data_IF_712219229303
#
_entry.id   IF_712219229303
#
_cell.length_a   1.000
_cell.length_b   1.000
_cell.length_c   1.000
_cell.angle_alpha   90.00
_cell.angle_beta   90.00
_cell.angle_gamma   90.00
#
_symmetry.space_group_name_H-M   'P 1'
#
loop_
_entity.id
_entity.type
_entity.pdbx_description
1 polymer ?
#
# COMPACT_ATOMS: atom_id res chain seq x y z
N UNK A 1 -77.59 -12.51 -31.92
CA UNK A 1 -76.61 -13.56 -31.43
C UNK A 1 -75.46 -12.59 -30.49
N UNK A 2 -75.01 -12.97 -29.65
CA UNK A 2 -73.95 -12.49 -29.06
C UNK A 2 -72.61 -13.07 -29.26
N UNK A 3 -71.96 -12.60 -29.81
CA UNK A 3 -70.59 -13.28 -30.11
C UNK A 3 -69.85 -13.27 -29.18
N UNK A 4 -69.41 -14.25 -28.15
CA UNK A 4 -68.91 -14.46 -27.06
C UNK A 4 -66.95 -14.31 -27.45
N UNK A 5 -66.92 -12.88 -27.62
CA UNK A 5 -65.35 -12.41 -27.66
C UNK A 5 -64.99 -12.87 -26.48
N UNK A 6 -64.23 -14.23 -26.58
CA UNK A 6 -63.14 -14.67 -25.42
C UNK A 6 -62.29 -13.81 -25.53
N UNK A 7 -61.55 -13.09 -24.28
CA UNK A 7 -60.33 -12.04 -24.36
C UNK A 7 -59.34 -13.31 -24.09
N UNK A 8 -58.66 -13.48 -25.40
CA UNK A 8 -57.24 -13.84 -25.49
C UNK A 8 -56.09 -13.27 -24.38
N UNK A 9 -55.91 -13.63 -23.42
CA UNK A 9 -54.68 -13.85 -22.61
C UNK A 9 -53.75 -13.53 -23.25
N UNK A 10 -52.70 -12.43 -23.56
CA UNK A 10 -51.50 -12.89 -23.92
C UNK A 10 -50.90 -13.61 -23.27
N UNK A 11 -50.27 -14.54 -23.79
CA UNK A 11 -49.65 -15.36 -23.40
C UNK A 11 -48.20 -15.54 -23.37
N UNK A 12 -47.67 -14.26 -21.66
CA UNK A 12 -46.37 -14.11 -22.43
C UNK A 12 -45.47 -15.13 -21.95
N UNK A 13 -44.74 -15.77 -22.99
CA UNK A 13 -44.23 -16.38 -22.99
C UNK A 13 -43.02 -15.82 -22.44
N UNK A 14 -42.67 -15.65 -21.31
CA UNK A 14 -41.39 -15.85 -20.30
C UNK A 14 -40.67 -17.26 -21.27
N UNK A 15 -39.69 -16.01 -22.58
CA UNK A 15 -38.38 -16.72 -22.77
C UNK A 15 -37.79 -16.82 -21.97
N UNK A 16 -37.72 -18.20 -21.47
CA UNK A 16 -36.57 -18.72 -20.93
C UNK A 16 -35.13 -17.94 -21.24
N UNK A 17 -34.39 -17.18 -21.07
CA UNK A 17 -33.50 -16.88 -21.71
C UNK A 17 -32.63 -18.64 -21.07
N UNK A 18 -32.14 -19.25 -22.09
CA UNK A 18 -30.87 -20.13 -21.64
C UNK A 18 -30.18 -19.49 -20.81
N UNK A 19 -29.72 -19.66 -19.45
CA UNK A 19 -28.73 -19.37 -18.89
C UNK A 19 -27.71 -20.37 -19.36
N UNK A 20 -26.88 -20.01 -20.13
CA UNK A 20 -25.94 -20.62 -21.18
C UNK A 20 -25.06 -21.04 -19.55
N UNK A 21 -24.54 -22.05 -19.75
CA UNK A 21 -23.56 -22.38 -18.59
C UNK A 21 -22.21 -21.71 -18.85
N UNK A 22 -21.94 -20.77 -19.78
CA UNK A 22 -20.73 -19.98 -20.03
C UNK A 22 -21.50 -18.48 -19.05
N UNK A 23 -22.46 -18.27 -18.70
CA UNK A 23 -22.77 -17.03 -17.86
C UNK A 23 -22.77 -17.35 -16.43
N UNK A 24 -22.69 -18.41 -16.15
CA UNK A 24 -22.23 -19.17 -15.02
C UNK A 24 -20.75 -19.52 -14.56
N UNK A 25 -20.16 -19.96 -15.85
CA UNK A 25 -18.70 -20.04 -15.56
C UNK A 25 -17.99 -18.22 -15.88
N UNK A 26 -18.70 -17.38 -16.53
CA UNK A 26 -18.36 -16.07 -16.25
C UNK A 26 -18.44 -15.41 -14.70
N UNK A 27 -19.51 -15.74 -14.36
CA UNK A 27 -19.68 -15.52 -12.77
C UNK A 27 -18.80 -16.20 -12.02
N UNK A 28 -18.66 -17.22 -12.11
CA UNK A 28 -17.72 -17.85 -10.79
C UNK A 28 -15.76 -17.86 -11.07
N UNK A 29 -15.27 -16.89 -12.35
CA UNK A 29 -14.27 -16.37 -12.80
C UNK A 29 -14.17 -15.00 -12.32
N UNK A 30 -15.67 -13.98 -12.87
CA UNK A 30 -14.94 -12.55 -12.54
C UNK A 30 -15.34 -12.16 -11.57
N UNK A 31 -16.12 -12.49 -9.83
CA UNK A 31 -16.33 -12.57 -9.26
C UNK A 31 -15.20 -12.81 -8.16
N UNK A 32 -14.37 -13.54 -7.74
CA UNK A 32 -12.83 -13.73 -7.55
C UNK A 32 -11.46 -12.84 -8.15
N UNK A 33 -12.00 -12.68 -9.66
CA UNK A 33 -11.26 -12.01 -10.06
C UNK A 33 -11.18 -10.31 -9.12
N UNK A 34 -12.45 -9.63 -9.69
CA UNK A 34 -13.04 -8.50 -9.25
C UNK A 34 -12.23 -8.52 -7.73
N UNK A 35 -12.60 -9.27 -6.28
CA UNK A 35 -12.28 -9.56 -5.44
C UNK A 35 -10.34 -9.29 -5.14
N UNK A 36 -9.88 -10.17 -5.84
CA UNK A 36 -8.67 -9.97 -6.05
C UNK A 36 -7.83 -8.64 -6.58
N UNK A 37 -8.24 -8.34 -7.49
CA UNK A 37 -8.37 -6.67 -7.99
C UNK A 37 -8.74 -5.63 -7.03
N UNK A 38 -9.94 -5.48 -6.30
CA UNK A 38 -10.09 -4.94 -5.15
C UNK A 38 -9.05 -4.90 -4.17
N UNK A 39 -8.79 -5.98 -3.86
CA UNK A 39 -7.69 -6.61 -2.57
C UNK A 39 -6.04 -6.27 -2.63
N UNK A 40 -5.46 -6.19 -3.55
CA UNK A 40 -4.63 -5.39 -4.73
C UNK A 40 -4.71 -4.05 -4.89
N UNK A 41 -5.63 -3.30 -5.38
CA UNK A 41 -5.95 -2.06 -5.05
C UNK A 41 -5.92 -1.30 -3.87
N UNK A 42 -6.67 -2.04 -2.78
CA UNK A 42 -6.75 -1.35 -1.36
C UNK A 42 -5.43 -1.61 -1.06
N UNK A 43 -4.97 -2.36 -0.53
CA UNK A 43 -3.16 -3.40 -0.41
C UNK A 43 -2.36 -1.89 -0.92
N UNK A 44 -2.25 -1.99 -1.91
CA UNK A 44 -1.27 -0.68 -2.80
C UNK A 44 -1.94 0.38 -2.53
N UNK A 45 -2.61 0.56 -2.35
CA UNK A 45 -3.40 2.22 -1.88
C UNK A 45 -2.67 2.54 0.25
N UNK A 46 -3.15 1.25 1.04
CA UNK A 46 -2.31 1.68 2.09
C UNK A 46 -1.22 2.07 2.47
N UNK A 47 -0.25 1.51 1.29
CA UNK A 47 1.05 1.79 1.33
C UNK A 47 1.35 3.12 1.45
N UNK A 48 0.29 4.13 0.87
CA UNK A 48 0.47 5.77 0.14
C UNK A 48 -0.21 6.50 1.60
N UNK A 49 -0.82 5.97 2.48
CA UNK A 49 -1.39 6.45 3.22
C UNK A 49 -0.86 6.22 5.20
N UNK A 50 0.20 5.23 5.38
CA UNK A 50 0.77 5.02 6.11
C UNK A 50 2.63 5.30 6.13
N UNK A 51 2.94 6.35 6.83
CA UNK A 51 3.91 6.66 7.14
C UNK A 51 5.10 5.09 7.45
N UNK A 52 6.40 4.51 6.64
CA UNK A 52 7.11 3.91 7.16
C UNK A 52 8.17 3.82 8.18
N UNK A 53 7.84 2.50 8.89
CA UNK A 53 8.14 2.46 9.87
C UNK A 53 10.01 2.25 9.53
N UNK A 54 10.83 2.92 11.05
CA UNK A 54 11.52 2.98 11.04
C UNK A 54 12.98 1.29 10.91
N UNK A 55 12.38 0.29 10.98
CA UNK A 55 12.51 -0.98 10.28
C UNK A 55 11.76 -1.12 9.19
N UNK A 56 11.27 -1.03 8.27
CA UNK A 56 10.58 -1.15 7.25
C UNK A 56 11.88 -1.39 6.18
N UNK A 57 11.80 -2.03 5.36
CA UNK A 57 12.70 -2.09 4.38
C UNK A 57 13.01 -0.38 3.44
N UNK A 58 11.51 0.30 3.22
CA UNK A 58 11.63 1.52 2.53
C UNK A 58 12.29 1.95 3.17
N UNK A 59 12.38 2.20 4.96
CA UNK A 59 13.33 3.23 5.50
C UNK A 59 14.60 2.90 5.72
N UNK A 60 14.88 1.76 5.47
CA UNK A 60 16.11 1.56 5.41
C UNK A 60 16.73 1.58 3.70
N UNK A 61 16.16 1.66 2.97
CA UNK A 61 16.49 2.27 1.85
C UNK A 61 16.94 3.64 1.93
N UNK A 62 15.83 3.94 1.80
CA UNK A 62 15.87 5.76 1.92
C UNK A 62 17.09 5.90 2.88
N UNK A 63 17.39 5.31 3.66
CA UNK A 63 18.46 5.82 4.75
C UNK A 63 19.64 5.41 3.96
N UNK A 64 19.94 4.26 3.38
CA UNK A 64 21.29 3.86 2.14
C UNK A 64 21.71 5.12 1.32
N UNK A 65 20.09 5.61 0.47
CA UNK A 65 20.52 6.67 -0.40
C UNK A 65 21.00 8.11 0.42
N UNK A 66 20.17 8.22 1.87
CA UNK A 66 20.71 9.69 2.29
C UNK A 66 22.85 9.55 2.87
N UNK A 67 22.64 8.16 2.88
CA UNK A 67 24.37 7.80 3.48
C UNK A 67 25.10 7.89 2.37
N UNK A 68 24.71 7.65 1.53
CA UNK A 68 25.45 7.62 -0.71
C UNK A 68 25.49 9.39 -0.44
N UNK A 69 24.47 10.24 -0.29
CA UNK A 69 24.61 11.71 -0.54
C UNK A 69 25.52 12.28 0.24
N UNK A 70 26.11 11.66 1.63
CA UNK A 70 26.21 12.23 2.43
C UNK A 70 28.26 11.46 2.71
N UNK A 71 28.24 10.82 1.32
CA UNK A 71 29.96 9.92 1.10
C UNK A 71 29.81 8.94 2.49
N UNK A 72 29.15 8.40 3.14
CA UNK A 72 29.20 7.76 4.15
C UNK A 72 29.43 6.43 4.44
N UNK A 73 30.34 5.52 4.58
CA UNK A 73 30.05 4.06 4.55
C UNK A 73 30.29 3.49 5.44
N UNK A 74 29.26 2.91 6.13
CA UNK A 74 29.42 2.67 7.69
C UNK A 74 29.82 0.79 7.83
N UNK A 75 30.27 0.63 8.55
CA UNK A 75 31.05 -0.62 8.77
C UNK A 75 30.15 -1.70 8.76
N UNK A 76 28.82 -1.18 9.71
CA UNK A 76 27.93 -2.13 9.74
C UNK A 76 26.62 -1.35 9.83
N UNK A 77 25.80 -1.84 9.62
CA UNK A 77 24.17 -1.14 9.90
C UNK A 77 23.80 -1.79 11.57
N UNK A 78 23.42 -0.82 12.40
CA UNK A 78 23.16 -0.94 14.10
C UNK A 78 21.91 -0.93 13.53
N UNK A 79 21.09 -1.33 14.64
CA UNK A 79 19.55 -1.35 14.85
C UNK A 79 18.99 -0.09 15.34
N UNK A 80 17.98 0.37 13.88
CA UNK A 80 17.30 1.38 13.89
C UNK A 80 16.36 1.54 15.12
N UNK A 81 16.18 2.34 15.42
CA UNK A 81 15.33 2.69 17.00
C UNK A 81 14.36 3.59 16.71
N UNK A 82 13.14 3.18 16.98
CA UNK A 82 12.30 4.03 16.30
C UNK A 82 12.10 4.99 17.89
N UNK A 83 11.80 6.09 18.12
CA UNK A 83 12.05 7.12 19.00
C UNK A 83 10.35 7.77 19.25
N UNK A 84 9.66 8.20 18.56
CA UNK A 84 7.98 8.46 18.85
C UNK A 84 7.93 8.12 16.95
N UNK A 85 6.50 7.30 17.21
CA UNK A 85 5.62 7.22 16.17
C UNK A 85 4.03 7.95 16.01
N UNK A 86 3.82 8.37 15.40
CA UNK A 86 2.47 8.90 14.80
C UNK A 86 1.69 8.82 14.02
N UNK A 87 0.51 9.24 13.37
CA UNK A 87 -0.36 9.13 12.08
C UNK A 87 0.22 10.20 11.07
N UNK A 88 1.29 11.32 12.12
CA UNK A 88 1.73 12.10 11.26
C UNK A 88 2.64 12.36 11.16
N UNK A 89 3.69 11.69 12.19
CA UNK A 89 5.33 12.01 11.88
C UNK A 89 6.00 10.40 12.43
N UNK A 90 7.22 9.91 11.65
CA UNK A 90 7.65 8.95 12.46
C UNK A 90 9.52 9.42 13.17
N UNK A 91 9.68 9.18 14.36
CA UNK A 91 10.93 9.46 14.44
C UNK A 91 11.83 8.66 14.44
N UNK A 92 13.32 8.49 14.13
CA UNK A 92 13.96 7.37 13.90
C UNK A 92 15.12 7.86 14.15
N UNK A 93 16.29 6.71 15.11
CA UNK A 93 17.47 7.36 15.29
C UNK A 93 18.17 5.60 14.64
N UNK A 94 19.79 6.36 14.30
CA UNK A 94 20.49 5.10 13.95
C UNK A 94 21.64 5.54 14.31
N UNK A 95 22.49 4.21 14.81
CA UNK A 95 23.51 4.84 15.59
C UNK A 95 24.86 4.22 14.70
N UNK A 96 25.80 4.98 13.64
CA UNK A 96 26.41 3.75 12.75
C UNK A 96 27.67 3.95 12.63
N UNK A 97 28.44 2.65 13.01
CA UNK A 97 30.32 2.94 12.91
C UNK A 97 30.44 3.11 12.00
N UNK A 98 31.43 4.27 11.91
CA UNK A 98 32.55 4.54 10.74
C UNK A 98 34.14 3.87 10.80
N UNK A 99 34.63 3.58 9.27
CA UNK A 99 35.90 2.54 9.34
C UNK A 99 36.71 3.23 10.07
N UNK A 100 36.68 5.00 10.11
CA UNK A 100 38.09 5.74 10.85
C UNK A 100 37.89 4.89 12.72
N UNK A 101 36.55 4.69 12.69
CA UNK A 101 36.64 4.51 14.62
C UNK A 101 35.16 5.35 15.20
N UNK A 102 34.91 6.11 14.77
CA UNK A 102 33.92 7.30 14.78
C UNK A 102 32.35 6.59 14.98
N UNK A 103 31.77 7.04 15.37
CA UNK A 103 30.28 6.90 15.03
C UNK A 103 29.64 8.24 14.73
N UNK A 104 28.78 7.76 13.73
CA UNK A 104 27.71 8.85 13.41
C UNK A 104 26.31 8.35 13.80
N UNK A 105 25.22 9.43 14.57
CA UNK A 105 24.18 9.07 14.94
C UNK A 105 23.42 10.13 14.00
N UNK A 106 22.61 9.56 13.45
CA UNK A 106 21.67 9.86 12.24
C UNK A 106 20.06 10.13 13.16
N UNK A 107 19.66 11.35 13.27
CA UNK A 107 18.34 11.39 13.28
C UNK A 107 17.66 11.62 12.19
N UNK A 108 16.51 10.79 11.85
CA UNK A 108 15.82 11.50 11.07
C UNK A 108 14.54 10.88 11.27
N UNK A 109 13.33 11.62 10.34
CA UNK A 109 11.84 11.26 10.58
C UNK A 109 11.30 11.42 9.08
N UNK A 110 10.14 10.63 9.02
CA UNK A 110 9.31 10.48 8.20
C UNK A 110 7.88 11.31 8.07
N UNK A 111 7.71 12.55 7.59
CA UNK A 111 6.51 13.08 7.69
C UNK A 111 5.74 13.70 6.55
N UNK A 112 4.60 13.69 6.56
CA UNK A 112 3.59 14.10 5.35
C UNK A 112 3.59 15.49 5.36
N UNK A 113 3.93 15.82 3.52
CA UNK A 113 3.64 17.21 2.80
C UNK A 113 2.47 17.13 2.17
N UNK A 114 1.32 17.72 2.50
CA UNK A 114 0.52 17.13 1.47
C UNK A 114 0.10 15.80 1.39
N UNK A 115 0.36 15.00 0.36
CA UNK A 115 -0.31 14.03 0.05
C UNK A 115 1.11 13.07 -0.38
N UNK A 116 2.26 13.62 -0.05
CA UNK A 116 3.83 12.74 -0.01
C UNK A 116 4.47 12.74 1.33
N UNK A 117 4.73 11.71 1.72
CA UNK A 117 5.93 11.38 2.47
C UNK A 117 6.98 11.79 2.27
N UNK A 118 7.84 13.20 3.00
CA UNK A 118 8.61 13.21 3.23
C UNK A 118 10.18 13.04 3.88
N UNK A 119 11.16 12.49 3.72
CA UNK A 119 11.94 12.32 5.11
C UNK A 119 13.37 14.03 5.36
N UNK A 120 12.99 14.19 6.76
CA UNK A 120 14.49 14.95 6.97
C UNK A 120 15.31 13.87 7.97
N UNK A 121 16.11 14.84 7.98
CA UNK A 121 17.63 14.18 8.64
C UNK A 121 17.84 15.21 8.88
N UNK A 122 19.14 14.50 10.17
CA UNK A 122 20.21 15.34 10.54
C UNK A 122 21.02 14.59 11.38
N UNK A 123 22.69 14.61 10.64
CA UNK A 123 23.48 13.88 11.33
C UNK A 123 24.41 14.84 11.74
N UNK A 124 24.62 13.57 13.67
CA UNK A 124 25.46 14.18 14.25
C UNK A 124 26.57 13.42 14.50
N UNK A 125 27.89 14.04 14.40
CA UNK A 125 29.49 13.10 14.37
C UNK A 125 29.35 13.14 16.27
N UNK A 126 29.82 11.99 16.48
CA UNK A 126 30.49 11.95 18.28
C UNK A 126 31.98 11.42 17.75
#
# INVERSE_FOLDING_TARGET
MPQDASPQRPIFRRAGEPRTARARLVRLLVIPLIGILVALFYYGLRDRFVLPACDSDRAKRTLADVLKQLKLEPTRYAPITTVSSSKTQVLCNASLPLPDGGDVAIDYSFYWQGSQANIRYSVTRK
#
